data_IF_258779991958
#
_entry.id   IF_258779991958
#
_cell.length_a   1.000
_cell.length_b   1.000
_cell.length_c   1.000
_cell.angle_alpha   90.00
_cell.angle_beta   90.00
_cell.angle_gamma   90.00
#
_symmetry.space_group_name_H-M   'P 1'
#
loop_
_entity.id
_entity.type
_entity.pdbx_description
1 polymer ?
#
# COMPACT_ATOMS: atom_id res chain seq x y z
N UNK A 1 13.39 -9.85 0.71
CA UNK A 1 12.24 -9.15 0.60
C UNK A 1 11.36 -10.27 0.22
N UNK A 2 10.29 -10.11 0.95
CA UNK A 2 8.75 -10.93 1.10
C UNK A 2 7.97 -10.50 0.15
N UNK A 3 7.87 -9.91 -0.94
CA UNK A 3 7.30 -9.26 -1.34
C UNK A 3 5.64 -9.74 -1.50
N UNK A 4 4.70 -8.51 -0.83
CA UNK A 4 3.01 -9.09 -1.22
C UNK A 4 2.64 -8.25 -2.36
N UNK A 5 2.44 -9.10 -3.29
CA UNK A 5 1.79 -9.13 -4.95
C UNK A 5 0.16 -9.15 -4.79
N UNK A 6 -0.39 -9.05 -5.74
CA UNK A 6 -2.17 -9.46 -6.05
C UNK A 6 -2.15 -9.65 -7.48
N UNK A 7 -3.20 -10.79 -7.84
CA UNK A 7 -3.77 -10.45 -8.90
C UNK A 7 -5.17 -10.86 -9.12
N UNK A 8 -5.86 -10.77 -9.82
CA UNK A 8 -7.33 -10.96 -9.57
C UNK A 8 -7.74 -11.61 -11.61
N UNK A 9 -8.08 -12.38 -11.40
CA UNK A 9 -8.78 -13.46 -12.67
C UNK A 9 -10.01 -12.96 -12.68
N UNK A 10 -10.83 -13.28 -13.97
CA UNK A 10 -12.25 -14.46 -14.33
C UNK A 10 -12.10 -15.51 -14.31
N UNK A 11 -13.50 -15.82 -14.49
CA UNK A 11 -13.81 -17.46 -14.89
C UNK A 11 -12.70 -18.01 -15.93
N UNK A 12 -12.53 -17.37 -16.69
CA UNK A 12 -11.40 -17.90 -18.09
C UNK A 12 -9.80 -18.05 -17.85
N UNK A 13 -9.78 -17.30 -16.53
CA UNK A 13 -8.29 -16.85 -16.01
C UNK A 13 -7.75 -15.72 -16.76
N UNK A 14 -8.76 -15.16 -17.25
CA UNK A 14 -7.84 -13.64 -17.92
C UNK A 14 -7.94 -12.73 -16.67
N UNK A 15 -6.86 -11.91 -16.59
CA UNK A 15 -6.80 -10.62 -15.84
C UNK A 15 -7.86 -9.42 -15.83
N UNK A 16 -8.38 -9.27 -14.26
CA UNK A 16 -9.43 -8.34 -14.71
C UNK A 16 -8.44 -6.65 -14.02
N UNK A 17 -8.10 -5.75 -14.99
CA UNK A 17 -7.69 -4.58 -15.11
C UNK A 17 -8.99 -3.45 -13.94
N UNK A 18 -8.48 -3.06 -13.37
CA UNK A 18 -8.94 -1.77 -12.47
C UNK A 18 -9.74 -2.05 -11.21
N UNK A 19 -9.23 -3.36 -10.37
CA UNK A 19 -9.84 -3.83 -9.27
C UNK A 19 -9.30 -3.15 -8.33
N UNK A 20 -10.01 -2.40 -7.71
CA UNK A 20 -8.87 -1.32 -6.46
C UNK A 20 -9.28 -2.70 -5.40
N UNK A 21 -7.49 -2.54 -4.72
CA UNK A 21 -7.05 -3.21 -3.83
C UNK A 21 -6.71 -2.39 -2.57
N UNK A 22 -7.14 -2.50 -1.58
CA UNK A 22 -6.67 -2.19 -0.30
C UNK A 22 -5.71 -2.65 0.57
N UNK A 23 -4.78 -2.66 1.24
CA UNK A 23 -4.26 -3.12 1.73
C UNK A 23 -4.08 -2.73 3.54
N UNK A 24 -4.56 -3.47 4.46
CA UNK A 24 -4.42 -2.87 5.68
C UNK A 24 -3.03 -3.80 6.14
N UNK A 25 -2.50 -3.31 6.78
CA UNK A 25 -1.38 -3.58 7.38
C UNK A 25 -1.26 -3.45 8.73
N UNK A 26 -1.21 -4.53 9.41
CA UNK A 26 -1.18 -5.03 10.96
C UNK A 26 -0.25 -5.28 11.72
N UNK A 27 0.17 -5.09 13.35
CA UNK A 27 1.34 -5.67 13.65
C UNK A 27 1.01 -6.81 14.31
N UNK A 28 1.69 -7.47 15.24
CA UNK A 28 1.40 -8.73 16.06
C UNK A 28 0.23 -8.75 16.81
N UNK A 29 -0.06 -7.34 17.48
CA UNK A 29 -1.64 -7.10 18.28
C UNK A 29 -2.81 -6.96 17.34
N UNK A 30 -2.32 -7.39 16.12
CA UNK A 30 -3.47 -7.10 15.48
C UNK A 30 -3.86 -4.97 14.92
N UNK A 31 -3.05 -4.56 15.87
CA UNK A 31 -3.42 -2.94 15.56
C UNK A 31 -2.80 -2.51 14.43
N UNK A 32 -3.51 -1.43 13.79
CA UNK A 32 -3.70 -1.10 12.27
C UNK A 32 -2.13 0.17 12.29
N UNK A 33 -0.86 -0.49 11.42
CA UNK A 33 0.20 0.19 11.39
C UNK A 33 0.21 0.91 9.81
N UNK A 34 -0.32 0.90 9.01
CA UNK A 34 -0.26 1.33 7.99
C UNK A 34 -1.46 0.67 6.74
N UNK A 35 -1.97 2.16 5.69
CA UNK A 35 -2.64 1.19 4.45
C UNK A 35 -2.49 1.60 3.01
N UNK A 36 -2.36 0.91 2.44
CA UNK A 36 -1.98 1.20 1.32
C UNK A 36 -3.35 0.58 0.49
N UNK A 37 -3.05 1.19 -1.22
CA UNK A 37 -3.73 0.97 -2.11
C UNK A 37 -3.17 0.93 -3.20
N UNK A 38 -4.12 -0.17 -4.58
CA UNK A 38 -3.85 -0.03 -5.96
C UNK A 38 -4.66 -0.60 -6.80
N UNK A 39 -4.22 -0.35 -8.09
CA UNK A 39 -5.13 -1.05 -8.73
C UNK A 39 -5.02 -1.94 -9.37
N UNK A 40 -5.22 -3.49 -10.24
CA UNK A 40 -5.01 -4.50 -10.85
C UNK A 40 -5.30 -3.86 -12.03
N UNK A 41 -3.93 -4.09 -13.24
CA UNK A 41 -2.90 -3.66 -14.47
C UNK A 41 -3.85 -4.05 -15.16
N UNK A 42 -3.83 -4.24 -16.68
CA UNK A 42 -4.26 -4.69 -17.84
C UNK A 42 -4.18 -6.21 -17.85
N UNK A 43 -2.71 -6.96 -17.24
CA UNK A 43 -3.18 -8.59 -16.76
C UNK A 43 -3.86 -9.02 -15.37
N UNK A 44 -4.14 -8.46 -14.56
CA UNK A 44 -5.07 -7.69 -13.48
C UNK A 44 -4.01 -8.05 -12.35
N UNK A 45 -2.69 -7.80 -12.42
CA UNK A 45 -1.81 -7.52 -11.25
C UNK A 45 -1.50 -6.69 -10.60
N UNK A 46 -1.11 -6.50 -9.47
CA UNK A 46 -0.29 -5.47 -8.83
C UNK A 46 0.85 -6.10 -8.20
N UNK A 47 1.78 -5.06 -8.28
CA UNK A 47 2.96 -5.37 -7.74
C UNK A 47 3.66 -4.21 -6.91
N UNK A 48 3.20 -3.42 -6.78
CA UNK A 48 3.45 -1.88 -6.27
C UNK A 48 1.89 -1.45 -5.27
N UNK A 49 2.59 -1.05 -4.57
CA UNK A 49 1.33 -0.32 -3.61
C UNK A 49 1.60 1.48 -3.48
N UNK A 50 0.40 2.21 -2.99
CA UNK A 50 0.09 3.15 -2.98
C UNK A 50 0.10 4.12 -1.61
N UNK A 51 0.40 4.98 -0.96
CA UNK A 51 -0.15 5.01 0.41
C UNK A 51 -1.26 5.70 0.29
N UNK A 52 -2.42 5.01 1.37
CA UNK A 52 -4.11 5.49 1.06
C UNK A 52 -4.12 7.15 1.82
N UNK A 53 -5.13 7.87 1.13
CA UNK A 53 -5.62 7.62 0.48
C UNK A 53 -4.83 8.13 -1.11
N UNK A 54 -4.73 7.79 -2.16
CA UNK A 54 -3.53 8.08 -2.88
C UNK A 54 -4.06 9.39 -4.01
N UNK A 55 -5.56 9.73 -3.70
CA UNK A 55 -6.24 11.05 -4.50
C UNK A 55 -5.99 12.39 -3.61
N UNK A 56 -5.06 12.17 -2.70
CA UNK A 56 -5.07 13.22 -1.58
C UNK A 56 -3.40 14.17 -1.90
N UNK A 57 -2.27 13.89 -2.65
CA UNK A 57 -1.22 13.76 -3.04
C UNK A 57 -1.16 14.98 -4.34
N UNK A 58 -0.81 15.98 -3.97
CA UNK A 58 -0.77 16.70 -5.47
C UNK A 58 1.01 16.43 -6.08
N UNK A 59 1.53 15.57 -5.42
CA UNK A 59 2.73 15.30 -6.05
C UNK A 59 2.43 13.57 -6.54
N UNK A 60 3.26 13.05 -7.26
CA UNK A 60 3.43 11.50 -8.06
C UNK A 60 4.05 10.54 -6.49
N UNK A 61 2.70 9.93 -6.41
CA UNK A 61 2.68 8.86 -5.55
C UNK A 61 4.07 7.84 -5.64
N UNK A 62 4.95 7.88 -4.69
CA UNK A 62 5.82 6.68 -4.97
C UNK A 62 5.21 5.40 -4.87
N UNK A 63 5.63 4.14 -5.44
CA UNK A 63 5.47 2.77 -5.90
C UNK A 63 5.93 2.67 -4.66
N UNK A 64 5.40 1.65 -3.74
CA UNK A 64 6.27 0.50 -2.77
C UNK A 64 6.01 -0.57 -3.29
N UNK A 65 6.99 -1.81 -2.77
CA UNK A 65 7.19 -2.73 -2.27
C UNK A 65 7.20 -3.24 -0.98
N UNK A 66 5.83 -3.90 -0.20
CA UNK A 66 5.77 -4.18 0.93
C UNK A 66 6.42 -5.47 1.20
N UNK A 67 7.18 -5.48 2.20
CA UNK A 67 7.80 -6.25 2.85
C UNK A 67 7.01 -7.72 3.59
N UNK A 68 6.32 -8.58 3.28
CA UNK A 68 5.96 -9.22 4.55
C UNK A 68 6.70 -9.70 5.72
N UNK A 69 8.13 -9.95 6.38
CA UNK A 69 8.83 -10.28 6.77
C UNK A 69 8.74 -9.01 7.68
N UNK A 70 8.19 -7.77 7.86
CA UNK A 70 8.02 -6.59 8.77
C UNK A 70 7.06 -6.45 8.71
N UNK A 71 5.88 -6.99 7.96
CA UNK A 71 4.33 -6.73 7.93
C UNK A 71 3.44 -7.95 8.07
N UNK A 72 3.57 -9.35 8.63
CA UNK A 72 3.27 -10.48 8.37
C UNK A 72 1.71 -10.95 8.19
N UNK A 73 1.14 -9.86 8.94
CA UNK A 73 -0.02 -9.83 9.35
C UNK A 73 -0.96 -8.45 8.68
N UNK A 74 -1.88 -9.16 7.58
CA UNK A 74 -2.63 -8.51 6.62
C UNK A 74 -3.78 -8.71 6.00
N UNK A 75 -4.55 -7.64 5.77
CA UNK A 75 -5.89 -7.75 5.33
C UNK A 75 -6.27 -6.86 3.72
N UNK A 76 -6.56 -7.93 3.27
CA UNK A 76 -6.66 -7.17 1.77
C UNK A 76 -8.34 -7.18 1.63
N UNK A 77 -8.63 -6.18 0.88
CA UNK A 77 -9.87 -5.70 0.25
C UNK A 77 -9.96 -5.17 -0.98
N UNK A 78 -10.65 -6.09 -1.97
CA UNK A 78 -10.97 -5.76 -3.41
C UNK A 78 -12.17 -5.14 -3.38
N UNK A 79 -12.39 -3.45 -4.45
CA UNK A 79 -13.93 -3.17 -4.09
C UNK A 79 -14.11 -3.47 -6.23
N UNK A 80 -14.97 -3.51 -6.67
CA UNK A 80 -15.02 -3.25 -7.98
C UNK A 80 -14.85 -2.22 -8.56
N UNK A 81 -14.42 -1.92 -9.76
CA UNK A 81 -14.28 -0.32 -9.89
C UNK A 81 -15.34 0.13 -10.73
N UNK A 82 -16.40 0.94 -10.19
CA UNK A 82 -17.37 1.49 -10.56
C UNK A 82 -16.96 1.65 -12.73
N UNK A 83 -16.42 2.46 -13.19
CA UNK A 83 -15.43 2.50 -13.94
C UNK A 83 -15.20 2.17 -15.10
N UNK A 84 -14.59 0.92 -14.49
CA UNK A 84 -13.78 0.36 -15.42
C UNK A 84 -14.36 -1.49 -15.15
N UNK A 85 -15.38 -1.68 -14.56
CA UNK A 85 -15.66 -2.79 -14.42
C UNK A 85 -17.34 -2.51 -15.06
N UNK A 86 -17.93 -3.70 -15.85
CA UNK A 86 -18.94 -3.57 -15.79
C UNK A 86 -20.11 -3.24 -14.86
N UNK A 87 -21.14 -2.27 -14.94
CA UNK A 87 -22.06 -2.04 -14.13
C UNK A 87 -22.63 -3.20 -13.28
N UNK A 88 -22.49 -4.62 -13.33
CA UNK A 88 -22.57 -5.50 -12.75
C UNK A 88 -21.94 -6.59 -12.03
N UNK A 89 -21.01 -5.99 -11.84
CA UNK A 89 -19.82 -7.03 -10.81
C UNK A 89 -20.66 -7.32 -9.74
N UNK A 90 -20.64 -9.06 -9.04
CA UNK A 90 -21.81 -9.43 -8.63
C UNK A 90 -21.75 -9.62 -7.07
N UNK A 91 -20.30 -8.15 -6.82
CA UNK A 91 -20.13 -8.70 -5.12
C UNK A 91 -19.39 -6.69 -5.35
N UNK A 92 -20.02 -6.45 -3.90
CA UNK A 92 -19.64 -5.54 -3.07
C UNK A 92 -18.30 -4.76 -3.17
N UNK A 93 -17.60 -6.42 -2.50
CA UNK A 93 -16.50 -6.35 -2.10
C UNK A 93 -16.00 -7.53 -1.25
N UNK A 94 -14.79 -8.09 -1.62
CA UNK A 94 -13.93 -8.99 -1.26
C UNK A 94 -13.16 -8.61 -0.21
N UNK A 95 -12.97 -9.73 0.99
CA UNK A 95 -12.33 -9.34 2.12
C UNK A 95 -11.73 -10.91 2.24
N UNK A 96 -9.93 -10.84 2.22
CA UNK A 96 -9.27 -11.63 2.72
C UNK A 96 -8.24 -11.32 4.19
N UNK A 97 -8.40 -12.19 5.26
CA UNK A 97 -7.44 -11.38 6.37
C UNK A 97 -6.11 -12.91 6.16
N UNK A 98 -5.25 -12.67 6.03
CA UNK A 98 -4.08 -13.24 6.04
C UNK A 98 -2.37 -12.79 6.88
N UNK A 99 -2.09 -14.17 7.21
CA UNK A 99 -0.58 -14.37 7.86
C UNK A 99 -0.03 -14.99 6.88
N UNK A 100 1.19 -13.74 6.43
CA UNK A 100 2.34 -14.47 5.16
C UNK A 100 3.64 -14.53 6.36
N UNK A 101 3.37 -16.09 6.59
CA UNK A 101 5.38 -16.15 7.30
C UNK A 101 6.41 -16.33 5.99
N UNK A 102 7.20 -16.22 6.54
CA UNK A 102 8.48 -16.50 5.77
C UNK A 102 9.36 -15.46 5.40
N UNK A 103 10.24 -15.64 4.61
CA UNK A 103 10.85 -14.79 3.14
C UNK A 103 10.68 -15.27 2.53
N UNK A 104 9.62 -16.11 1.58
CA UNK A 104 9.69 -16.44 0.12
C UNK A 104 8.62 -14.99 0.06
N UNK A 105 8.34 -14.50 -1.27
CA UNK A 105 7.25 -14.04 -2.06
C UNK A 105 5.85 -14.34 -1.55
N UNK A 106 4.73 -13.34 -1.62
CA UNK A 106 3.17 -13.82 -1.07
C UNK A 106 3.01 -13.45 -2.72
N UNK A 107 2.03 -13.83 -3.06
CA UNK A 107 0.97 -13.73 -3.99
C UNK A 107 -0.11 -14.20 -3.54
N UNK A 108 -1.17 -13.24 -3.41
CA UNK A 108 -2.84 -13.24 -3.54
C UNK A 108 -3.45 -13.56 -4.78
N UNK A 109 -4.06 -14.56 -5.48
CA UNK A 109 -4.97 -14.70 -6.66
C UNK A 109 -6.13 -14.70 -6.00
N UNK A 110 -7.00 -13.87 -6.45
CA UNK A 110 -8.59 -13.52 -6.04
C UNK A 110 -9.09 -14.18 -7.60
N UNK A 111 -9.68 -15.65 -7.72
CA UNK A 111 -10.63 -15.82 -8.95
C UNK A 111 -11.90 -15.47 -8.71
N UNK A 112 -12.63 -14.81 -9.62
CA UNK A 112 -14.14 -13.94 -9.84
C UNK A 112 -14.78 -14.99 -10.67
N UNK A 113 -15.11 -15.94 -9.52
CA UNK A 113 -15.99 -17.26 -10.29
C UNK A 113 -17.28 -16.75 -9.66
N UNK A 114 -18.61 -17.67 -10.18
CA UNK A 114 -19.77 -17.76 -9.49
C UNK A 114 -19.59 -18.08 -8.03
N UNK A 115 -18.77 -18.76 -7.20
CA UNK A 115 -18.14 -18.51 -6.00
C UNK A 115 -16.87 -17.90 -6.00
N UNK A 116 -16.68 -16.59 -5.47
CA UNK A 116 -15.55 -16.37 -6.02
C UNK A 116 -14.45 -17.24 -4.83
N UNK A 117 -13.08 -17.37 -5.29
CA UNK A 117 -12.00 -17.82 -4.63
C UNK A 117 -10.50 -17.18 -4.42
N UNK A 118 -10.15 -17.28 -3.05
CA UNK A 118 -8.72 -16.80 -2.81
C UNK A 118 -7.67 -17.86 -3.08
N UNK A 119 -7.00 -18.06 -3.76
CA UNK A 119 -5.86 -18.96 -3.67
C UNK A 119 -4.39 -18.27 -3.46
N UNK A 120 -3.41 -18.59 -2.82
CA UNK A 120 -2.03 -18.19 -2.30
C UNK A 120 -1.93 -18.81 -2.04
N UNK A 121 -0.07 -18.50 -3.13
CA UNK A 121 0.69 -18.89 -3.71
C UNK A 121 2.32 -18.26 -3.26
N UNK A 122 3.12 -18.46 -3.21
CA UNK A 122 4.53 -18.39 -2.91
C UNK A 122 5.72 -17.66 -4.17
N UNK A 123 4.77 -17.68 -5.46
CA UNK A 123 5.26 -17.69 -6.56
C UNK A 123 4.66 -16.27 -7.47
N UNK A 124 5.68 -15.28 -7.31
CA UNK A 124 5.65 -13.81 -7.39
C UNK A 124 4.92 -13.80 -8.31
N UNK A 125 3.49 -12.81 -8.89
CA UNK A 125 2.17 -12.59 -9.99
C UNK A 125 3.57 -11.96 -11.43
N UNK A 126 4.59 -11.55 -11.10
CA UNK A 126 5.64 -11.33 -11.86
C UNK A 126 6.83 -11.65 -11.84
N UNK A 127 7.33 -12.08 -12.83
CA UNK A 127 8.66 -12.32 -12.88
C UNK A 127 9.97 -11.52 -11.98
N UNK A 128 11.10 -11.78 -11.81
CA UNK A 128 11.62 -10.84 -10.92
C UNK A 128 11.59 -9.86 -10.81
N UNK A 129 11.27 -8.92 -9.54
CA UNK A 129 10.77 -7.60 -9.78
C UNK A 129 12.18 -6.85 -10.19
N UNK A 130 12.30 -6.14 -11.42
CA UNK A 130 13.03 -5.78 -11.54
C UNK A 130 12.51 -4.38 -11.79
N UNK A 131 13.00 -2.89 -11.14
CA UNK A 131 12.21 -1.99 -10.30
C UNK A 131 12.70 -0.49 -12.04
N UNK A 132 12.22 -1.25 -13.14
CA UNK A 132 12.63 -0.87 -14.19
C UNK A 132 11.36 -1.10 -15.27
N UNK A 133 10.28 -0.02 -15.09
CA UNK A 133 9.74 0.00 -16.63
C UNK A 133 8.43 0.72 -15.82
N UNK A 134 8.17 1.81 -15.87
CA UNK A 134 7.38 3.07 -15.52
C UNK A 134 7.03 3.66 -17.36
N UNK A 135 5.81 2.18 -17.50
CA UNK A 135 5.17 2.60 -19.27
C UNK A 135 4.44 4.03 -18.80
N UNK A 136 4.96 4.95 -19.28
CA UNK A 136 4.49 6.30 -19.37
C UNK A 136 3.32 6.38 -20.67
N UNK A 137 2.60 5.96 -20.39
CA UNK A 137 1.59 5.15 -21.79
C UNK A 137 -0.02 5.62 -21.36
N UNK A 138 -0.81 6.52 -20.66
CA UNK A 138 -1.82 6.78 -20.41
C UNK A 138 -2.42 8.09 -19.98
N UNK A 139 -2.10 9.26 -20.38
CA UNK A 139 -2.50 10.57 -20.24
C UNK A 139 -1.85 11.46 -20.97
N UNK A 140 -2.04 11.25 -22.41
CA UNK A 140 -2.00 12.19 -23.95
C UNK A 140 -2.87 11.90 -24.18
N UNK A 141 -4.19 12.41 -23.72
CA UNK A 141 -5.17 12.58 -24.45
C UNK A 141 -5.64 14.42 -24.65
N UNK A 142 -5.11 15.00 -25.06
CA UNK A 142 -5.72 16.80 -25.36
C UNK A 142 -4.91 17.57 -24.62
N UNK A 143 -3.90 18.00 -24.91
CA UNK A 143 -3.07 18.89 -25.43
C UNK A 143 -2.74 19.69 -26.44
N UNK A 144 -3.81 20.54 -26.56
CA UNK A 144 -3.24 21.72 -27.68
C UNK A 144 -2.12 22.36 -27.60
N UNK A 145 -2.04 22.68 -28.60
CA UNK A 145 -0.03 23.82 -28.27
C UNK A 145 -0.08 25.11 -28.34
N UNK A 146 0.49 25.22 -27.20
CA UNK A 146 0.23 27.09 -26.61
C UNK A 146 1.70 27.50 -27.17
N UNK A 147 1.58 28.96 -27.84
CA UNK A 147 2.87 29.18 -28.72
C UNK A 147 3.95 29.91 -27.92
N UNK A 148 3.94 29.72 -26.76
CA UNK A 148 5.75 30.53 -26.26
C UNK A 148 6.52 29.48 -25.18
N UNK A 149 7.29 29.08 -26.34
CA UNK A 149 8.73 28.46 -25.67
C UNK A 149 9.72 29.60 -25.31
N UNK A 150 9.98 29.73 -24.17
CA UNK A 150 11.20 30.37 -23.75
C UNK A 150 12.03 29.36 -23.72
N UNK A 151 13.51 29.40 -23.74
CA UNK A 151 14.57 28.09 -23.94
C UNK A 151 15.08 28.48 -22.38
N UNK A 152 15.64 27.52 -21.52
CA UNK A 152 15.94 27.56 -20.71
C UNK A 152 17.54 27.68 -20.64
N UNK A 153 18.11 28.58 -19.81
CA UNK A 153 19.90 29.03 -20.02
C UNK A 153 21.02 28.09 -20.10
N UNK A 154 21.91 27.66 -20.70
CA UNK A 154 22.97 26.41 -20.63
C UNK A 154 24.00 26.68 -18.85
N UNK A 155 23.93 25.89 -18.52
CA UNK A 155 24.68 26.11 -17.07
C UNK A 155 26.38 26.14 -17.67
N UNK A 156 27.11 27.09 -16.87
CA UNK A 156 28.78 27.44 -16.54
C UNK A 156 29.45 26.16 -16.03
N UNK A 157 30.05 25.72 -16.96
CA UNK A 157 30.80 24.95 -16.07
C UNK A 157 32.50 26.11 -15.95
N UNK A 158 32.74 25.81 -14.27
CA UNK A 158 33.96 26.45 -14.01
C UNK A 158 34.41 25.59 -12.81
N UNK A 159 35.93 25.01 -13.13
CA UNK A 159 36.90 24.23 -12.90
C UNK A 159 37.93 25.32 -11.43
N UNK A 160 37.73 24.52 -10.57
CA UNK A 160 39.23 24.41 -10.46
C UNK A 160 39.94 23.34 -9.19
N UNK A 161 40.66 23.07 -9.30
CA UNK A 161 41.33 22.11 -8.06
C UNK A 161 41.94 22.88 -7.05
N UNK A 162 42.50 21.88 -6.00
CA UNK A 162 43.47 21.96 -5.03
C UNK A 162 43.44 22.01 -3.38
N UNK A 163 44.01 21.27 -2.90
CA UNK A 163 44.61 21.33 -1.44
C UNK A 163 44.16 20.75 -0.21
N UNK A 164 45.23 19.96 0.36
CA UNK A 164 45.20 19.60 1.73
C UNK A 164 45.10 20.54 2.94
N UNK A 165 44.70 20.07 3.90
CA UNK A 165 44.84 20.26 5.02
C UNK A 165 44.51 19.38 6.48
N UNK A 166 45.46 18.74 6.71
CA UNK A 166 45.18 18.39 8.59
C UNK A 166 43.99 19.12 9.72
N UNK A 167 43.53 18.36 10.27
CA UNK A 167 43.55 18.55 11.27
C UNK A 167 42.20 17.64 12.47
N UNK A 168 42.73 16.71 13.13
CA UNK A 168 41.86 16.28 14.32
C UNK A 168 42.55 16.53 15.53
N UNK A 169 42.03 17.04 16.97
CA UNK A 169 41.33 15.89 18.06
C UNK A 169 40.14 16.11 18.47
N UNK A 170 40.01 15.24 19.17
CA UNK A 170 38.66 15.35 20.27
C UNK A 170 38.42 16.43 21.16
N UNK A 171 37.67 16.33 22.27
CA UNK A 171 36.64 16.33 23.25
C UNK A 171 35.40 16.51 23.37
N UNK A 172 35.17 15.34 24.33
CA UNK A 172 33.85 15.21 25.43
C UNK A 172 32.82 16.21 25.68
N UNK A 173 31.71 15.84 25.57
CA UNK A 173 30.83 16.34 26.63
C UNK A 173 29.58 15.51 26.64
N UNK A 174 29.44 15.16 27.90
CA UNK A 174 27.76 14.46 28.17
C UNK A 174 26.79 15.68 28.37
N UNK A 175 26.12 15.38 28.26
CA UNK A 175 24.73 15.65 29.02
C UNK A 175 23.87 14.83 29.40
N UNK A 176 24.04 13.89 29.92
CA UNK A 176 22.53 12.96 31.17
C UNK A 176 21.79 14.36 31.71
N UNK A 177 20.51 14.02 31.18
CA UNK A 177 19.32 14.46 32.25
C UNK A 177 17.70 13.18 31.74
N UNK A 178 18.00 12.38 32.52
CA UNK A 178 16.70 12.03 32.94
C UNK A 178 15.80 12.88 33.45
N UNK A 179 14.34 12.68 33.23
CA UNK A 179 13.74 12.11 34.24
C UNK A 179 12.26 11.97 33.70
N UNK A 180 11.50 10.86 34.18
CA UNK A 180 10.24 11.08 34.85
C UNK A 180 9.10 10.90 34.17
N UNK A 181 8.45 10.02 33.81
CA UNK A 181 7.14 9.96 33.24
C UNK A 181 5.88 10.30 34.17
N UNK A 182 4.94 10.03 33.29
CA UNK A 182 3.24 10.75 33.65
C UNK A 182 2.31 9.68 33.27
N UNK A 183 2.17 8.62 34.18
CA UNK A 183 1.34 7.42 33.61
C UNK A 183 -0.19 8.22 34.66
N UNK A 184 -1.06 8.20 33.93
CA UNK A 184 -2.26 8.62 34.48
C UNK A 184 -3.45 7.65 34.14
N UNK A 185 -3.47 6.81 35.50
CA UNK A 185 -4.42 6.16 35.71
C UNK A 185 -5.87 6.63 35.53
N UNK A 186 -7.23 6.33 34.88
CA UNK A 186 -8.25 6.97 35.11
C UNK A 186 -9.21 5.61 34.97
N UNK A 187 -10.05 5.78 36.23
CA UNK A 187 -10.75 4.35 36.34
C UNK A 187 -11.80 3.57 36.00
N UNK A 188 -11.66 2.48 36.17
CA UNK A 188 -12.82 1.73 36.13
C UNK A 188 -14.14 2.34 36.92
N UNK A 189 -15.33 2.46 36.48
CA UNK A 189 -16.47 2.71 36.72
C UNK A 189 -17.61 1.23 36.21
N UNK A 190 -17.36 -0.04 37.01
CA UNK A 190 -18.29 -0.67 36.96
C UNK A 190 -19.99 -0.38 37.43
N UNK A 191 -20.87 -0.71 36.27
CA UNK A 191 -22.07 -0.13 36.42
C UNK A 191 -23.10 -0.87 35.45
N UNK A 192 -23.34 -2.13 36.36
CA UNK A 192 -24.44 -3.03 36.77
C UNK A 192 -25.54 -2.98 35.35
N UNK A 193 -25.88 -3.97 34.71
CA UNK A 193 -26.68 -4.38 34.24
C UNK A 193 -27.92 -4.97 35.50
N UNK A 194 -29.49 -4.60 34.92
CA UNK A 194 -30.36 -5.98 34.68
C UNK A 194 -31.42 -5.93 34.41
N UNK A 195 -31.77 -7.22 33.42
CA UNK A 195 -32.44 -6.96 32.40
C UNK A 195 -34.25 -6.51 32.93
N UNK A 196 -34.95 -6.27 32.26
CA UNK A 196 -36.29 -6.48 32.48
C UNK A 196 -37.29 -6.80 31.23
N UNK A 197 -37.91 -7.54 30.89
CA UNK A 197 -38.92 -8.63 30.14
C UNK A 197 -39.91 -7.63 30.68
N UNK A 198 -40.98 -7.57 29.40
CA UNK A 198 -42.14 -7.87 29.29
C UNK A 198 -42.94 -7.73 27.64
N UNK A 199 -43.44 -9.06 27.83
CA UNK A 199 -44.75 -9.15 26.62
C UNK A 199 -45.69 -8.84 27.36
N UNK A 200 -46.70 -8.23 25.99
CA UNK A 200 -48.14 -7.75 26.26
C UNK A 200 -48.29 -8.06 24.67
N UNK A 201 -49.08 -8.78 24.06
CA UNK A 201 -50.21 -9.46 23.61
C UNK A 201 -51.32 -7.95 23.01
N UNK A 202 -51.76 -7.02 21.71
CA UNK A 202 -52.75 -7.25 21.66
C UNK A 202 -52.76 -8.20 19.83
#
# INVERSE_FOLDING_TARGET
MAAITCKVVDTYNIGVEGVQVILDCRDRFYNHVGKLESLTDAEGKINFWYQFPASGYGSGLEPQVVDATDIPRVSLTFYPHPRLMAPHAPWVSIRADLYLPGVAGHSVVLHLEDTPRLEYTTDPVSGPISPLAVDTQALDILRTPSPFLLSPPPLTISSYESSDDDYEPTIDDEIDTETRGHKRKLDVESGQSPRARRQRTE
#
